data_IF_059354519257
#
_entry.id   IF_059354519257
#
_cell.length_a   1.000
_cell.length_b   1.000
_cell.length_c   1.000
_cell.angle_alpha   90.00
_cell.angle_beta   90.00
_cell.angle_gamma   90.00
#
_symmetry.space_group_name_H-M   'P 1'
#
loop_
_entity.id
_entity.type
_entity.pdbx_description
1 polymer ?
#
# COMPACT_ATOMS: atom_id res chain seq x y z
N UNK A 1 -15.57 -17.53 7.95
CA UNK A 1 -14.12 -18.37 7.39
C UNK A 1 -13.15 -18.45 8.49
N UNK A 2 -13.24 -19.85 9.37
CA UNK A 2 -12.27 -19.64 10.37
C UNK A 2 -11.00 -19.47 9.85
N UNK A 3 -10.08 -19.08 10.30
CA UNK A 3 -8.61 -19.76 9.87
C UNK A 3 -8.41 -21.32 10.04
N UNK A 4 -8.17 -22.26 8.76
CA UNK A 4 -8.04 -23.19 9.29
C UNK A 4 -6.81 -24.26 10.64
N UNK A 5 -7.41 -24.47 11.19
CA UNK A 5 -6.70 -25.11 12.65
C UNK A 5 -5.51 -25.18 12.09
N UNK A 6 -4.68 -25.14 11.07
CA UNK A 6 -3.52 -26.05 10.58
C UNK A 6 -2.17 -24.99 10.39
N UNK A 7 -2.66 -23.54 10.45
CA UNK A 7 -2.07 -22.55 10.97
C UNK A 7 -1.03 -22.29 12.32
N UNK A 8 -1.70 -23.36 12.80
CA UNK A 8 -0.76 -23.61 14.52
C UNK A 8 0.80 -24.42 14.37
N UNK A 9 1.00 -24.30 13.23
CA UNK A 9 2.46 -25.38 13.30
C UNK A 9 3.53 -24.76 12.38
N UNK A 10 3.06 -23.36 11.97
CA UNK A 10 4.58 -22.79 12.05
C UNK A 10 5.69 -22.02 12.57
N UNK A 11 6.85 -23.45 13.03
CA UNK A 11 7.55 -23.16 14.30
C UNK A 11 8.32 -21.54 13.70
N UNK A 12 8.47 -21.03 12.24
CA UNK A 12 9.16 -19.90 11.76
C UNK A 12 7.99 -18.73 12.34
N UNK A 13 7.87 -17.49 12.91
CA UNK A 13 6.90 -16.72 12.32
C UNK A 13 7.08 -15.90 11.08
N UNK A 14 6.48 -16.20 10.28
CA UNK A 14 6.71 -15.23 8.90
C UNK A 14 6.35 -13.66 10.00
N UNK A 15 7.21 -13.00 9.42
CA UNK A 15 8.14 -11.79 9.27
C UNK A 15 7.12 -11.15 8.51
N UNK A 16 5.65 -10.84 8.67
CA UNK A 16 4.78 -10.21 7.74
C UNK A 16 5.36 -8.57 8.14
N UNK A 17 6.28 -8.32 6.77
CA UNK A 17 6.79 -7.38 6.76
C UNK A 17 5.80 -6.05 5.85
N UNK A 18 4.74 -5.26 7.15
CA UNK A 18 4.35 -4.06 6.70
C UNK A 18 4.58 -3.17 6.96
N UNK A 19 5.56 -2.44 6.16
CA UNK A 19 6.43 -1.23 5.94
C UNK A 19 5.13 -0.74 4.96
N UNK A 20 4.50 0.37 5.49
CA UNK A 20 2.87 0.96 5.13
C UNK A 20 4.17 2.07 4.99
N UNK A 21 3.73 2.62 3.67
CA UNK A 21 4.53 3.77 3.01
C UNK A 21 3.39 4.94 3.19
N UNK A 22 2.23 4.95 3.76
CA UNK A 22 1.48 6.11 4.48
C UNK A 22 1.41 6.42 5.85
N UNK A 23 2.37 5.21 6.84
CA UNK A 23 2.74 5.58 7.80
C UNK A 23 4.26 6.14 7.52
N UNK A 24 5.30 5.53 6.88
CA UNK A 24 6.75 5.88 6.93
C UNK A 24 6.55 7.60 6.34
N UNK A 25 5.72 8.13 5.45
CA UNK A 25 5.79 8.97 5.15
C UNK A 25 5.41 10.51 6.08
N UNK A 26 4.11 9.91 6.93
CA UNK A 26 3.42 10.62 7.67
C UNK A 26 4.33 10.95 9.01
N UNK A 27 5.36 9.57 9.35
CA UNK A 27 5.96 10.03 10.42
C UNK A 27 6.85 10.83 9.66
N UNK A 28 7.59 11.23 8.45
CA UNK A 28 8.18 11.79 8.22
C UNK A 28 8.04 13.10 8.10
N UNK A 29 6.53 13.59 7.86
CA UNK A 29 6.33 14.59 7.89
C UNK A 29 6.13 15.36 9.09
N UNK A 30 5.83 14.41 10.06
CA UNK A 30 5.58 15.03 11.44
C UNK A 30 6.97 15.30 12.02
N UNK A 31 7.66 14.70 11.55
CA UNK A 31 9.65 14.69 12.01
C UNK A 31 9.98 15.84 11.79
N UNK A 32 9.73 16.66 10.67
CA UNK A 32 10.02 17.37 9.94
C UNK A 32 8.95 18.66 10.25
N UNK A 33 7.70 18.33 10.71
CA UNK A 33 7.24 19.39 11.49
C UNK A 33 6.94 19.62 12.95
N UNK A 34 8.05 19.18 13.38
CA UNK A 34 7.88 18.78 15.53
C UNK A 34 7.35 19.98 15.68
N UNK A 35 6.41 20.27 16.46
CA UNK A 35 6.29 20.83 17.35
C UNK A 35 4.93 21.93 16.85
N UNK A 36 4.47 21.58 15.60
CA UNK A 36 3.76 21.92 15.22
C UNK A 36 2.57 21.14 14.85
N UNK A 37 1.00 21.48 14.49
CA UNK A 37 -0.05 21.60 14.70
C UNK A 37 -0.37 21.15 13.40
N UNK A 38 0.36 19.45 12.78
CA UNK A 38 -0.18 19.20 11.78
C UNK A 38 -1.32 17.86 11.28
N UNK A 39 -2.00 18.53 10.52
CA UNK A 39 -2.37 17.39 10.04
C UNK A 39 -2.58 16.41 9.12
N UNK A 40 -2.52 15.57 8.86
CA UNK A 40 -1.73 14.30 7.68
C UNK A 40 -3.15 13.43 7.00
N UNK A 41 -2.88 13.97 6.00
CA UNK A 41 -4.36 13.38 5.24
C UNK A 41 -3.79 12.17 4.16
N UNK A 42 -4.02 11.26 4.10
CA UNK A 42 -3.54 10.14 2.94
C UNK A 42 -4.92 10.19 1.66
N UNK A 43 -4.07 10.43 0.37
CA UNK A 43 -5.34 10.64 -0.94
C UNK A 43 -4.81 9.07 -1.61
N UNK A 44 -5.80 8.17 -1.52
CA UNK A 44 -5.28 7.15 -2.64
C UNK A 44 -6.71 6.59 -3.04
N UNK A 45 -6.58 5.27 -3.85
CA UNK A 45 -7.45 4.61 -4.53
C UNK A 45 -8.25 3.37 -3.75
N UNK A 46 -7.30 3.30 -2.32
CA UNK A 46 -7.63 1.72 -1.83
C UNK A 46 -8.65 2.25 0.25
N UNK A 47 -9.13 1.49 -0.09
CA UNK A 47 -10.63 2.01 0.81
C UNK A 47 -9.95 1.13 2.38
N UNK A 48 -8.94 -0.08 1.99
CA UNK A 48 -8.47 -0.67 3.13
C UNK A 48 -7.57 0.16 3.82
N UNK A 49 -6.71 0.98 3.36
CA UNK A 49 -6.60 2.34 4.16
C UNK A 49 -7.11 3.02 5.31
N UNK A 50 -8.19 3.12 5.05
CA UNK A 50 -9.22 3.41 6.38
C UNK A 50 -9.32 2.33 7.33
N UNK A 51 -9.05 1.13 7.49
CA UNK A 51 -9.14 0.42 8.55
C UNK A 51 -7.63 0.44 8.54
N UNK A 52 -6.68 0.62 8.07
CA UNK A 52 -5.07 0.42 8.02
C UNK A 52 -5.03 1.53 9.35
N UNK A 53 -5.50 3.25 9.16
CA UNK A 53 -5.37 3.98 10.67
C UNK A 53 -5.69 3.46 11.71
N UNK A 54 -6.72 2.66 11.68
CA UNK A 54 -7.24 2.24 12.77
C UNK A 54 -6.42 1.24 13.71
N UNK A 55 -5.60 0.87 13.01
CA UNK A 55 -4.41 -0.03 13.69
C UNK A 55 -3.73 0.79 15.14
N UNK A 56 -3.92 -0.08 16.42
CA UNK A 56 -3.18 0.91 17.39
C UNK A 56 -1.97 1.01 17.59
N UNK A 57 -1.21 0.13 16.55
CA UNK A 57 0.48 0.49 16.16
C UNK A 57 1.02 1.31 15.77
N UNK A 58 -0.38 1.91 15.60
CA UNK A 58 0.13 3.30 14.53
C UNK A 58 -0.86 4.32 14.37
N UNK A 59 -1.39 4.30 15.59
CA UNK A 59 -2.58 5.18 16.10
C UNK A 59 -1.87 6.63 15.69
N UNK A 60 -2.49 7.98 15.17
CA UNK A 60 -2.12 8.94 15.43
C UNK A 60 -0.87 9.40 14.46
N UNK A 61 -0.82 8.40 13.38
CA UNK A 61 0.32 8.83 12.64
C UNK A 61 -0.72 9.70 11.56
N UNK A 62 -1.67 8.77 10.84
CA UNK A 62 -2.78 9.66 9.99
C UNK A 62 -3.53 10.19 10.01
N UNK A 63 -4.76 11.27 10.24
CA UNK A 63 -5.28 11.57 10.34
C UNK A 63 -6.36 11.62 9.88
N UNK A 64 -6.67 11.17 8.65
CA UNK A 64 -7.49 11.52 7.58
C UNK A 64 -7.08 10.43 6.62
N UNK A 65 -8.12 9.18 6.36
CA UNK A 65 -7.94 8.88 4.77
C UNK A 65 -9.21 9.12 3.61
N UNK A 66 -8.70 9.94 2.35
CA UNK A 66 -9.66 10.44 1.19
C UNK A 66 -9.54 8.70 0.26
N UNK A 67 -10.51 9.26 -0.45
CA UNK A 67 -10.24 7.73 -1.32
C UNK A 67 -10.17 8.72 -2.58
N UNK A 68 -9.46 8.51 -3.96
CA UNK A 68 -9.64 9.50 -5.19
C UNK A 68 -11.04 9.83 -5.56
N UNK A 69 -12.52 9.30 -4.96
CA UNK A 69 -13.35 9.49 -5.56
C UNK A 69 -14.00 10.20 -4.22
N UNK A 70 -13.81 10.17 -3.40
CA UNK A 70 -14.10 11.36 -2.19
C UNK A 70 -13.42 12.66 -2.51
N UNK A 71 -12.15 12.83 -2.59
CA UNK A 71 -11.75 14.07 -2.70
C UNK A 71 -12.18 14.52 -4.15
N UNK A 72 -12.52 13.94 -5.33
CA UNK A 72 -13.08 14.23 -6.35
C UNK A 72 -14.32 14.93 -6.27
N UNK A 73 -15.31 14.59 -5.59
CA UNK A 73 -16.74 14.98 -4.96
C UNK A 73 -16.41 16.39 -4.12
N UNK A 74 -15.52 16.42 -3.49
CA UNK A 74 -15.27 17.43 -2.83
C UNK A 74 -14.60 19.19 -3.40
N UNK A 75 -13.79 18.64 -4.82
CA UNK A 75 -13.75 19.97 -5.73
C UNK A 75 -15.07 20.03 -6.67
N UNK A 76 -15.88 18.87 -7.10
CA UNK A 76 -17.32 18.96 -7.26
C UNK A 76 -17.98 19.59 -6.56
N UNK A 77 -18.42 20.00 -5.20
CA UNK A 77 -19.21 21.03 -4.21
C UNK A 77 -18.43 21.93 -4.28
N UNK A 78 -17.06 21.92 -3.87
CA UNK A 78 -16.52 23.31 -4.02
C UNK A 78 -16.52 24.26 -5.59
N UNK A 79 -17.03 23.66 -6.17
CA UNK A 79 -16.56 24.13 -7.43
C UNK A 79 -15.52 24.34 -8.18
N UNK A 80 -14.13 23.90 -8.45
CA UNK A 80 -13.19 23.92 -8.56
C UNK A 80 -12.47 23.69 -9.90
N UNK A 81 -12.66 24.72 -10.65
CA UNK A 81 -12.02 24.55 -12.15
C UNK A 81 -10.97 24.37 -12.22
N UNK A 82 -10.05 22.92 -12.61
CA UNK A 82 -8.89 22.76 -12.30
C UNK A 82 -8.16 23.46 -13.70
N UNK A 83 -8.84 23.45 -14.99
CA UNK A 83 -8.55 24.53 -16.17
C UNK A 83 -8.04 25.97 -16.20
N UNK A 84 -8.49 26.49 -15.08
CA UNK A 84 -7.88 27.87 -14.46
C UNK A 84 -6.75 27.92 -13.59
N UNK A 85 -6.10 26.61 -13.33
CA UNK A 85 -5.55 26.56 -11.60
C UNK A 85 -3.76 26.75 -12.97
N UNK A 86 -2.66 27.49 -12.42
CA UNK A 86 -1.78 26.46 -12.28
C UNK A 86 -0.68 25.87 -12.13
N UNK A 87 0.13 24.95 -13.15
CA UNK A 87 0.89 23.99 -12.59
C UNK A 87 1.56 24.06 -11.49
N UNK A 88 1.74 23.44 -10.29
CA UNK A 88 2.57 23.30 -9.73
C UNK A 88 3.16 22.37 -9.15
N UNK A 89 4.11 22.53 -8.66
CA UNK A 89 5.34 20.83 -8.05
C UNK A 89 4.89 20.78 -6.80
N UNK A 90 4.95 19.25 -7.07
CA UNK A 90 4.65 18.47 -5.46
C UNK A 90 5.99 19.09 -4.84
N UNK A 91 5.45 19.52 -3.57
CA UNK A 91 6.61 19.83 -2.47
C UNK A 91 7.49 18.55 -1.87
N UNK A 92 8.60 18.63 -1.92
CA UNK A 92 9.76 17.40 -1.68
C UNK A 92 9.11 17.46 -0.16
N UNK A 93 9.92 15.58 0.02
CA UNK A 93 10.99 15.29 -1.08
C UNK A 93 10.40 14.18 -2.15
N UNK A 94 11.32 14.50 -3.16
CA UNK A 94 11.08 14.09 -4.45
C UNK A 94 11.51 12.63 -4.45
N UNK A 95 10.60 11.50 -4.52
CA UNK A 95 10.91 10.44 -4.67
C UNK A 95 11.74 9.34 -5.68
N UNK A 96 11.79 9.84 -7.21
CA UNK A 96 12.20 9.58 -8.23
C UNK A 96 11.47 8.26 -8.29
N UNK A 97 12.38 6.92 -8.21
CA UNK A 97 11.88 5.85 -8.50
C UNK A 97 11.22 4.84 -7.52
N UNK A 98 10.90 5.96 -6.01
CA UNK A 98 9.70 5.81 -5.52
C UNK A 98 8.11 5.78 -5.92
N UNK A 99 8.09 6.67 -6.90
CA UNK A 99 7.01 6.70 -8.00
C UNK A 99 6.45 5.32 -8.24
N UNK A 100 7.49 4.34 -8.34
CA UNK A 100 7.14 3.23 -8.70
C UNK A 100 6.51 2.08 -8.12
N UNK A 101 6.39 2.58 -6.88
CA UNK A 101 5.76 1.69 -5.55
C UNK A 101 4.31 1.35 -5.76
N UNK A 102 3.38 1.87 -6.33
CA UNK A 102 2.09 1.79 -6.55
C UNK A 102 1.74 0.61 -7.56
N UNK A 103 3.12 0.56 -8.18
CA UNK A 103 3.19 -0.79 -9.67
C UNK A 103 3.33 -2.67 -8.64
N UNK A 104 2.63 -3.04 -9.45
CA UNK A 104 3.29 -4.58 -9.25
C UNK A 104 4.81 -4.81 -9.08
N UNK A 105 5.14 -5.38 -8.24
CA UNK A 105 6.77 -5.40 -7.69
C UNK A 105 7.32 -4.45 -7.76
N UNK A 106 6.38 -3.53 -7.43
CA UNK A 106 6.98 -1.71 -7.56
C UNK A 106 7.95 -1.42 -5.78
N UNK A 107 7.19 -2.81 -4.84
CA UNK A 107 7.74 -2.51 -3.85
C UNK A 107 9.61 -3.17 -4.12
N UNK A 108 9.69 -4.37 -4.66
CA UNK A 108 11.21 -4.97 -4.78
C UNK A 108 11.77 -3.60 -5.37
N UNK A 109 11.42 -3.05 -6.23
CA UNK A 109 11.92 -2.03 -7.80
C UNK A 109 12.52 -0.86 -6.52
N UNK A 110 11.42 0.17 -5.70
CA UNK A 110 11.95 0.77 -4.78
C UNK A 110 12.95 0.47 -3.65
N UNK A 111 13.01 -0.83 -3.37
CA UNK A 111 14.20 -1.76 -2.53
C UNK A 111 15.01 -1.78 -2.84
N UNK A 112 15.36 -1.35 -4.46
CA UNK A 112 16.96 -2.23 -5.04
C UNK A 112 17.00 -3.89 -5.02
N UNK A 113 15.49 -4.69 -4.97
CA UNK A 113 15.87 -6.06 -4.90
C UNK A 113 16.21 -6.41 -6.09
N UNK A 114 16.66 -6.83 -6.74
CA UNK A 114 17.24 -7.60 -7.74
C UNK A 114 16.59 -9.09 -7.93
N UNK A 115 15.52 -9.44 -8.66
CA UNK A 115 15.79 -11.09 -8.52
C UNK A 115 15.67 -11.30 -10.29
N UNK A 116 15.67 -12.59 -10.34
CA UNK A 116 15.53 -12.90 -11.91
C UNK A 116 14.10 -13.98 -12.09
N UNK A 117 14.18 -14.44 -13.12
CA UNK A 117 12.73 -15.05 -13.57
C UNK A 117 13.07 -16.59 -12.88
N UNK A 118 13.86 -17.51 -12.71
CA UNK A 118 14.63 -18.04 -11.92
C UNK A 118 14.46 -17.83 -10.36
N UNK A 119 14.68 -17.27 -9.72
CA UNK A 119 14.70 -16.93 -8.78
C UNK A 119 13.10 -17.00 -7.68
N UNK A 120 12.69 -18.29 -7.42
CA UNK A 120 11.90 -18.36 -6.73
C UNK A 120 11.63 -18.44 -5.04
N UNK A 121 12.85 -18.14 -4.71
CA UNK A 121 13.01 -17.36 -3.25
C UNK A 121 12.20 -16.16 -3.24
N UNK A 122 11.69 -15.23 -3.92
CA UNK A 122 11.06 -14.45 -4.19
C UNK A 122 9.54 -13.94 -5.40
N UNK A 123 8.79 -13.98 -4.38
CA UNK A 123 7.73 -13.94 -5.19
C UNK A 123 6.73 -12.69 -5.16
N UNK A 124 6.03 -12.02 -6.42
CA UNK A 124 5.03 -11.51 -6.19
C UNK A 124 4.01 -12.13 -6.71
N UNK A 125 2.71 -11.75 -5.77
CA UNK A 125 1.43 -12.12 -6.36
C UNK A 125 0.53 -10.72 -6.23
N UNK A 126 -0.83 -11.22 -7.62
CA UNK A 126 -1.80 -9.78 -7.29
C UNK A 126 -2.95 -10.26 -7.84
N UNK A 127 -3.75 -9.98 -7.27
CA UNK A 127 -5.58 -10.41 -7.20
C UNK A 127 -5.70 -10.90 -6.13
N UNK A 128 -6.68 -11.03 -5.58
CA UNK A 128 -7.29 -11.37 -4.58
C UNK A 128 -7.42 -13.05 -4.13
N UNK A 129 -7.72 -13.86 -5.36
CA UNK A 129 -7.47 -15.12 -5.51
C UNK A 129 -6.69 -15.68 -5.40
N UNK A 130 -5.18 -15.12 -6.44
CA UNK A 130 -4.03 -15.25 -5.92
C UNK A 130 -3.27 -15.13 -4.97
N UNK A 131 -3.62 -14.01 -4.56
CA UNK A 131 -3.16 -13.88 -3.17
C UNK A 131 -3.20 -14.79 -2.27
N UNK A 132 -4.74 -15.38 -1.73
CA UNK A 132 -4.87 -16.34 -1.06
C UNK A 132 -4.61 -17.75 -1.30
N UNK A 133 -4.42 -17.77 -2.94
CA UNK A 133 -4.01 -19.18 -2.60
C UNK A 133 -2.66 -19.00 -2.40
N UNK A 134 -1.30 -18.45 -2.94
CA UNK A 134 0.00 -18.36 -2.30
C UNK A 134 0.25 -18.41 -0.85
N UNK A 135 -1.07 -17.76 -0.08
CA UNK A 135 -0.46 -18.16 1.63
C UNK A 135 -0.99 -19.19 2.29
N UNK A 136 -1.90 -20.19 0.81
CA UNK A 136 -2.36 -21.69 1.44
C UNK A 136 -1.03 -22.21 0.87
N UNK A 137 -0.53 -21.96 0.26
CA UNK A 137 0.61 -22.93 -0.45
C UNK A 137 1.70 -23.02 0.56
N UNK A 138 1.84 -21.87 0.68
CA UNK A 138 3.45 -21.32 1.58
C UNK A 138 2.52 -22.04 3.33
N UNK A 139 1.30 -21.84 3.26
CA UNK A 139 0.78 -22.72 4.65
C UNK A 139 1.06 -24.03 4.97
N UNK A 140 1.05 -24.74 3.71
CA UNK A 140 1.32 -26.04 3.03
C UNK A 140 2.19 -26.27 3.72
N UNK A 141 3.68 -25.68 2.52
CA UNK A 141 4.78 -25.86 2.46
C UNK A 141 4.82 -26.33 0.74
N UNK A 142 4.14 -25.94 -0.14
CA UNK A 142 4.20 -26.42 -1.01
C UNK A 142 4.82 -25.16 -2.20
N UNK A 143 4.94 -23.92 -1.21
CA UNK A 143 6.12 -22.89 -1.63
C UNK A 143 7.06 -23.06 -0.75
N UNK A 144 8.26 -22.75 -1.26
CA UNK A 144 9.36 -22.64 -0.40
C UNK A 144 10.11 -20.93 -0.47
N UNK A 145 9.17 -20.04 -1.04
CA UNK A 145 9.50 -18.40 -1.26
C UNK A 145 9.84 -17.96 0.40
N UNK A 146 10.87 -17.18 0.32
CA UNK A 146 11.56 -16.39 1.47
C UNK A 146 11.00 -14.95 1.46
N UNK A 147 10.63 -14.51 0.59
CA UNK A 147 9.63 -12.94 0.29
C UNK A 147 8.52 -13.28 -0.22
N UNK A 148 7.62 -12.09 -0.15
CA UNK A 148 6.10 -12.77 -0.66
C UNK A 148 5.48 -10.92 -0.74
N UNK A 149 5.64 -10.46 -2.39
CA UNK A 149 5.04 -9.06 -2.44
C UNK A 149 4.03 -9.53 -3.23
N UNK A 150 2.84 -9.58 -1.47
CA UNK A 150 1.23 -9.53 -1.92
C UNK A 150 0.20 -8.62 -2.23
N UNK A 151 -0.22 -8.66 -3.39
CA UNK A 151 -1.14 -7.34 -3.69
C UNK A 151 -2.40 -8.17 -3.92
N UNK A 152 -3.46 -7.48 -3.12
CA UNK A 152 -4.97 -8.03 -3.28
C UNK A 152 -5.50 -7.22 -4.41
N UNK A 153 -4.98 -6.31 -5.11
CA UNK A 153 -5.41 -5.53 -6.64
C UNK A 153 -4.12 -5.67 -7.13
N UNK A 154 -4.19 -5.75 -8.58
CA UNK A 154 -3.25 -5.56 -9.59
C UNK A 154 -2.57 -4.38 -9.92
N UNK A 155 -1.53 -4.13 -8.80
CA UNK A 155 -0.97 -2.44 -7.75
C UNK A 155 -2.00 -2.03 -7.26
N UNK A 156 -1.66 -0.94 -6.97
CA UNK A 156 -2.34 0.31 -6.29
C UNK A 156 -3.00 1.10 -7.37
N UNK A 157 -2.45 0.95 -8.40
CA UNK A 157 -3.25 1.81 -10.06
C UNK A 157 -4.18 1.26 -9.97
N UNK A 158 -4.62 -0.39 -9.60
CA UNK A 158 -5.99 -0.78 -9.99
C UNK A 158 -6.77 -1.19 -8.66
N UNK A 159 -6.95 0.29 -7.75
CA UNK A 159 -7.08 0.34 -6.35
C UNK A 159 -9.00 0.46 -7.09
N UNK A 160 -9.82 0.08 -6.05
CA UNK A 160 -11.00 -0.06 -6.02
C UNK A 160 -11.81 1.29 -6.40
N UNK A 161 -10.92 2.74 -5.87
CA UNK A 161 -11.47 4.18 -5.94
C UNK A 161 -11.06 4.82 -7.05
N UNK A 162 -10.41 4.19 -8.12
CA UNK A 162 -9.70 4.68 -9.36
C UNK A 162 -11.18 5.69 -10.11
N UNK A 163 -10.92 6.52 -10.73
CA UNK A 163 -11.59 8.00 -11.08
C UNK A 163 -11.63 7.67 -12.76
N UNK A 164 -11.08 6.81 -13.76
CA UNK A 164 -10.83 6.04 -14.95
C UNK A 164 -11.06 5.07 -15.40
N UNK A 165 -11.59 4.41 -15.75
CA UNK A 165 -12.15 2.99 -16.25
C UNK A 165 -10.66 2.43 -17.19
N UNK A 166 -9.64 2.87 -17.41
CA UNK A 166 -8.72 2.51 -17.94
C UNK A 166 -8.01 1.41 -17.56
N UNK A 167 -7.54 0.39 -18.71
CA UNK A 167 -6.75 -0.96 -18.10
C UNK A 167 -5.69 -0.67 -17.78
N UNK A 168 -5.47 -2.04 -16.66
CA UNK A 168 -4.47 -2.19 -15.74
C UNK A 168 -2.89 -1.73 -16.90
N UNK A 169 -2.96 -2.00 -17.84
CA UNK A 169 -1.48 -1.85 -18.69
C UNK A 169 -1.48 -0.37 -19.13
N UNK A 170 -2.28 0.56 -19.40
CA UNK A 170 -2.55 1.76 -19.65
C UNK A 170 -1.86 2.37 -18.79
N UNK A 171 -2.88 2.49 -17.50
CA UNK A 171 -2.31 3.07 -15.96
C UNK A 171 -1.03 2.63 -16.06
N UNK A 172 -0.11 1.39 -15.95
CA UNK A 172 0.99 1.27 -15.84
C UNK A 172 1.86 2.15 -16.98
N UNK A 173 1.74 1.98 -18.06
CA UNK A 173 2.26 2.89 -18.99
C UNK A 173 2.98 4.21 -18.41
N UNK A 174 1.04 5.16 -18.58
CA UNK A 174 0.94 6.62 -17.71
C UNK A 174 2.32 6.79 -16.58
N UNK A 175 1.97 5.72 -15.66
CA UNK A 175 2.52 5.88 -14.71
C UNK A 175 4.49 5.84 -14.76
N UNK A 176 4.42 4.60 -15.87
CA UNK A 176 5.96 4.66 -15.97
C UNK A 176 6.53 5.71 -16.80
N UNK A 177 6.18 6.13 -17.76
CA UNK A 177 6.55 7.34 -18.12
C UNK A 177 6.34 8.91 -17.36
N UNK A 178 5.83 8.95 -16.61
CA UNK A 178 5.99 9.73 -15.50
C UNK A 178 7.25 9.64 -14.25
N UNK A 179 7.27 8.30 -14.30
CA UNK A 179 8.75 8.06 -12.94
C UNK A 179 9.53 8.18 -13.85
N UNK A 180 9.95 7.56 -15.03
CA UNK A 180 11.32 7.87 -16.13
C UNK A 180 11.13 9.52 -16.49
N UNK A 181 10.57 10.52 -16.72
CA UNK A 181 10.46 11.91 -16.39
C UNK A 181 10.90 12.47 -15.08
N UNK A 182 10.44 12.09 -14.00
CA UNK A 182 10.69 12.50 -12.32
C UNK A 182 11.91 11.93 -12.49
N UNK A 183 13.16 10.80 -13.00
CA UNK A 183 13.84 10.01 -12.84
C UNK A 183 14.94 11.30 -12.67
N UNK A 184 14.86 11.75 -13.44
CA UNK A 184 16.33 12.75 -14.11
C UNK A 184 16.30 14.29 -13.35
N UNK A 185 15.32 14.26 -12.39
CA UNK A 185 14.89 15.61 -11.83
C UNK A 185 15.34 15.97 -9.97
N UNK A 186 15.47 14.12 -10.32
CA UNK A 186 16.41 14.14 -8.32
C UNK A 186 17.95 14.15 -8.59
N UNK A 187 18.68 14.87 -8.14
CA UNK A 187 19.91 14.82 -8.12
C UNK A 187 20.76 14.76 -6.89
N UNK A 188 21.72 13.26 -7.02
CA UNK A 188 22.74 12.78 -5.63
C UNK A 188 22.65 14.01 -4.65
N UNK A 189 22.77 15.25 -4.43
CA UNK A 189 22.67 16.41 -3.77
C UNK A 189 21.59 16.09 -2.49
N UNK A 190 20.27 16.41 -3.13
CA UNK A 190 19.23 16.43 -2.53
C UNK A 190 18.44 14.87 -2.15
N UNK A 191 18.89 13.89 -3.01
CA UNK A 191 18.85 12.56 -2.22
C UNK A 191 19.49 12.66 -0.92
N UNK A 192 20.97 12.75 -1.01
CA UNK A 192 21.44 13.22 0.53
C UNK A 192 21.06 14.04 1.45
N UNK A 193 20.18 14.67 0.89
CA UNK A 193 20.11 16.03 2.17
C UNK A 193 18.61 15.07 3.23
N UNK A 194 17.66 14.44 2.15
CA UNK A 194 17.01 13.99 2.77
C UNK A 194 17.22 12.40 3.14
N UNK A 195 17.97 11.33 2.65
CA UNK A 195 18.24 10.77 3.51
C UNK A 195 19.35 11.02 5.61
N UNK A 196 19.73 12.11 5.22
CA UNK A 196 20.38 12.76 6.25
C UNK A 196 19.24 12.83 7.30
N UNK A 197 17.94 14.23 6.85
CA UNK A 197 17.38 14.34 7.43
C UNK A 197 16.25 13.13 7.84
N UNK A 198 16.00 11.99 7.74
CA UNK A 198 15.12 11.01 7.96
C UNK A 198 15.95 9.85 8.08
N UNK A 199 16.75 9.72 8.14
CA UNK A 199 17.51 8.53 8.98
C UNK A 199 17.65 7.95 10.11
N UNK A 200 17.06 8.99 11.45
CA UNK A 200 16.90 8.17 12.64
C UNK A 200 14.96 8.11 12.40
N UNK A 201 14.22 8.03 11.64
CA UNK A 201 12.93 7.69 11.33
C UNK A 201 12.76 6.92 12.19
N UNK A 202 12.02 6.34 12.79
CA UNK A 202 11.82 4.79 13.31
C UNK A 202 10.58 4.62 12.25
N UNK A 203 10.72 3.31 11.33
CA UNK A 203 10.29 2.84 10.55
C UNK A 203 9.92 1.14 11.10
N UNK A 204 10.60 0.90 12.51
CA UNK A 204 9.86 -0.38 13.02
C UNK A 204 8.66 -0.58 13.60
N UNK A 205 8.32 -2.05 13.13
CA UNK A 205 6.83 -2.67 13.45
C UNK A 205 6.78 -3.59 14.15
N UNK A 206 5.74 -3.86 15.30
CA UNK A 206 5.77 -5.01 15.71
C UNK A 206 4.77 -5.85 15.21
N UNK A 207 4.63 -6.90 15.61
CA UNK A 207 3.63 -8.01 14.69
C UNK A 207 3.11 -8.62 16.12
N UNK A 208 1.60 -8.52 16.17
CA UNK A 208 0.73 -9.48 16.71
C UNK A 208 -0.18 -10.22 16.32
N UNK A 209 -0.18 -12.07 16.62
CA UNK A 209 -1.46 -12.27 15.46
C UNK A 209 -2.66 -11.64 16.61
N UNK A 210 -3.43 -11.20 15.27
CA UNK A 210 -4.53 -10.58 15.47
C UNK A 210 -5.46 -11.57 15.06
N UNK A 211 -6.69 -12.31 16.15
CA UNK A 211 -7.62 -13.02 15.56
C UNK A 211 -8.31 -12.48 15.06
N UNK A 212 -8.45 -12.05 14.45
CA UNK A 212 -10.50 -11.14 13.13
C UNK A 212 -11.39 -12.74 13.27
N UNK A 213 -12.44 -12.27 13.57
CA UNK A 213 -13.94 -13.38 14.02
C UNK A 213 -14.29 -12.70 12.80
N UNK A 214 -14.97 -13.46 11.81
CA UNK A 214 -15.64 -12.98 10.73
C UNK A 214 -17.22 -13.05 11.65
N UNK A 215 -17.99 -11.75 11.37
CA UNK A 215 -19.11 -11.35 11.83
C UNK A 215 -19.92 -12.89 11.45
N UNK A 216 -20.51 -13.53 12.38
CA UNK A 216 -21.26 -14.71 12.14
C UNK A 216 -22.58 -13.83 11.40
N UNK A 217 -22.61 -14.50 10.04
CA UNK A 217 -24.24 -13.97 9.63
C UNK A 217 -25.48 -13.66 10.78
N UNK A 218 -25.66 -12.98 10.82
CA UNK A 218 -26.97 -13.08 11.41
C UNK A 218 -27.96 -13.84 11.12
N UNK A 219 -28.83 -15.15 12.36
CA UNK A 219 -28.97 -16.13 12.20
C UNK A 219 -30.30 -16.00 10.99
N UNK A 220 -30.19 -16.25 9.63
CA UNK A 220 -31.51 -16.99 9.02
C UNK A 220 -31.92 -17.60 9.23
N UNK A 221 -32.66 -17.81 10.11
CA UNK A 221 -33.75 -19.62 10.80
C UNK A 221 -33.57 -20.28 9.34
N UNK A 222 -33.32 -21.42 9.64
CA UNK A 222 -33.77 -22.92 8.68
C UNK A 222 -35.29 -23.21 8.06
N UNK A 223 -34.68 -21.97 6.92
CA UNK A 223 -35.56 -23.32 5.77
C UNK A 223 -35.01 -23.73 4.67
N UNK A 224 -34.95 -25.34 4.72
CA UNK A 224 -34.68 -25.73 4.07
C UNK A 224 -35.25 -25.57 2.51
N UNK A 225 -34.52 -25.48 1.29
CA UNK A 225 -34.82 -25.48 0.16
C UNK A 225 -34.36 -26.68 -0.39
N UNK A 226 -35.36 -27.45 -0.26
CA UNK A 226 -35.06 -28.59 -1.49
C UNK A 226 -35.21 -28.48 -2.91
N UNK A 227 -34.51 -28.58 -4.12
CA UNK A 227 -34.69 -28.51 -5.06
C UNK A 227 -33.53 -28.95 -5.62
#
# INVERSE_FOLDING_TARGET
MVLPPRLRAYRHRPAISSLRVAIATARAIRQRYTGEDVSVVFIGPCIAKKNEILDPLIADTVNCVLTYKEISSMFDEARVDFDSLEDAEIDGPRCGVGWSFPLSSGLLKTAGVKHDLLDTSILTTEGKDRALDVLDELAQGASQAKFLDVLFCEGCISGPKMLNDLGVHARKEILANYVKEQAWRVGPEETDQWQNEFQNLDLRRGFSPQKTTEPRPAGGAGGAVSL
#
